data_IF_604193491879
#
_entry.id   IF_604193491879
#
_cell.length_a   1.000
_cell.length_b   1.000
_cell.length_c   1.000
_cell.angle_alpha   90.00
_cell.angle_beta   90.00
_cell.angle_gamma   90.00
#
_symmetry.space_group_name_H-M   'P 1'
#
loop_
_entity.id
_entity.type
_entity.pdbx_description
1 polymer ?
#
# COMPACT_ATOMS: atom_id res chain seq x y z
N UNK A 1 -3.44 11.95 -8.37
CA UNK A 1 -3.87 10.79 -8.11
C UNK A 1 -5.21 11.13 -6.53
N UNK A 2 -4.63 11.27 -5.41
CA UNK A 2 -5.51 11.48 -4.18
C UNK A 2 -6.41 12.82 -5.00
N UNK A 3 -5.89 13.35 -4.81
CA UNK A 3 -6.85 15.37 -5.35
C UNK A 3 -7.61 14.84 -6.30
N UNK A 4 -7.35 13.65 -7.45
CA UNK A 4 -8.16 13.56 -8.72
C UNK A 4 -9.74 13.20 -8.49
N UNK A 5 -9.32 12.08 -7.04
CA UNK A 5 -10.57 11.40 -6.49
C UNK A 5 -11.27 12.39 -5.79
N UNK A 6 -10.46 13.50 -4.80
CA UNK A 6 -11.14 14.29 -4.01
C UNK A 6 -12.22 15.01 -4.57
N UNK A 7 -11.34 15.55 -5.77
CA UNK A 7 -12.41 16.96 -6.83
C UNK A 7 -13.23 16.25 -7.65
N UNK A 8 -13.03 15.06 -7.69
CA UNK A 8 -14.51 14.08 -8.52
C UNK A 8 -15.94 14.10 -7.09
N UNK A 9 -15.19 13.71 -6.41
CA UNK A 9 -16.53 13.85 -5.02
C UNK A 9 -17.07 15.08 -5.13
N UNK A 10 -16.36 15.90 -4.80
CA UNK A 10 -16.40 17.51 -4.90
C UNK A 10 -17.36 17.77 -6.02
N UNK A 11 -16.79 18.02 -7.38
CA UNK A 11 -17.26 18.28 -8.39
C UNK A 11 -19.19 17.64 -8.67
N UNK A 12 -19.10 16.65 -7.87
CA UNK A 12 -20.07 15.85 -7.91
C UNK A 12 -21.26 15.89 -6.75
N UNK A 13 -20.93 16.72 -5.94
CA UNK A 13 -21.44 16.95 -4.74
C UNK A 13 -21.32 15.39 -3.73
N UNK A 14 -20.65 14.63 -3.56
CA UNK A 14 -20.59 13.29 -3.41
C UNK A 14 -19.44 13.38 -2.17
N UNK A 15 -20.46 12.74 -0.79
CA UNK A 15 -19.63 12.74 0.52
C UNK A 15 -18.30 11.88 1.02
N UNK A 16 -17.10 12.51 0.86
CA UNK A 16 -16.29 12.43 1.17
C UNK A 16 -16.28 11.44 2.55
N UNK A 17 -15.80 9.93 2.69
CA UNK A 17 -15.78 8.88 3.66
C UNK A 17 -15.05 9.41 5.34
N UNK A 18 -15.15 10.13 6.46
CA UNK A 18 -14.40 9.96 7.41
C UNK A 18 -13.71 8.72 7.93
N UNK A 19 -12.84 8.64 8.48
CA UNK A 19 -11.69 7.43 8.90
C UNK A 19 -12.77 6.82 9.55
N UNK A 20 -13.85 7.07 10.10
CA UNK A 20 -14.35 6.38 11.03
C UNK A 20 -16.04 5.56 10.01
N UNK A 21 -16.13 5.90 8.88
CA UNK A 21 -16.90 5.13 8.34
C UNK A 21 -17.07 3.85 7.97
N UNK A 22 -18.39 2.87 8.31
CA UNK A 22 -18.04 1.62 8.25
C UNK A 22 -18.38 1.38 7.15
N UNK A 23 -18.10 2.02 5.56
CA UNK A 23 -17.87 1.65 4.77
C UNK A 23 -16.19 1.21 3.86
N UNK A 24 -15.64 2.48 4.74
CA UNK A 24 -14.37 2.77 5.14
C UNK A 24 -14.00 1.73 5.79
N UNK A 25 -14.18 1.46 6.75
CA UNK A 25 -13.50 0.16 7.47
C UNK A 25 -13.75 -1.04 7.43
N UNK A 26 -14.74 -1.52 6.41
CA UNK A 26 -14.91 -2.67 5.50
C UNK A 26 -13.88 -2.93 4.57
N UNK A 27 -13.84 -1.76 3.31
CA UNK A 27 -12.60 -1.43 2.87
C UNK A 27 -11.13 -2.15 3.23
N UNK A 28 -11.04 -1.04 4.28
CA UNK A 28 -9.19 -1.23 5.21
C UNK A 28 -9.33 -2.56 5.80
N UNK A 29 -10.59 -3.55 6.03
CA UNK A 29 -10.35 -4.72 6.65
C UNK A 29 -9.84 -5.72 5.23
N UNK A 30 -10.17 -5.26 3.88
CA UNK A 30 -10.15 -6.25 2.94
C UNK A 30 -8.60 -6.15 2.62
N UNK A 31 -7.75 -5.31 2.93
CA UNK A 31 -6.56 -4.93 3.16
C UNK A 31 -5.26 -6.31 3.56
N UNK A 32 -5.98 -6.70 4.83
CA UNK A 32 -5.51 -7.91 5.05
C UNK A 32 -5.82 -8.84 4.98
N UNK A 33 -6.76 -9.63 3.97
CA UNK A 33 -7.00 -10.52 3.19
C UNK A 33 -6.08 -11.24 2.12
N UNK A 34 -5.23 -12.62 3.06
CA UNK A 34 -4.20 -13.03 2.00
C UNK A 34 -4.62 -13.45 0.08
N UNK A 35 -3.88 -13.13 -0.43
CA UNK A 35 -3.85 -13.30 -2.27
C UNK A 35 -4.71 -12.34 -2.86
N UNK A 36 -4.79 -11.00 -1.94
CA UNK A 36 -5.58 -10.05 -2.48
C UNK A 36 -5.25 -9.41 -3.92
N UNK A 37 -6.40 -9.39 -4.86
CA UNK A 37 -6.23 -8.73 -6.35
C UNK A 37 -7.40 -7.89 -6.16
N UNK A 38 -7.16 -7.01 -7.70
CA UNK A 38 -8.12 -6.76 -8.20
C UNK A 38 -9.23 -7.30 -8.20
N UNK A 39 -9.64 -8.60 -8.01
CA UNK A 39 -11.01 -9.31 -7.76
C UNK A 39 -11.59 -9.17 -6.79
N UNK A 40 -10.46 -8.70 -5.34
CA UNK A 40 -11.31 -8.40 -4.31
C UNK A 40 -12.13 -7.31 -3.95
N UNK A 41 -11.66 -6.16 -4.91
CA UNK A 41 -12.47 -4.36 -4.90
C UNK A 41 -13.30 -4.48 -5.61
N UNK A 42 -13.16 -5.26 -7.07
CA UNK A 42 -13.91 -5.10 -8.21
C UNK A 42 -15.35 -4.51 -7.84
N UNK A 43 -15.99 -5.73 -6.60
CA UNK A 43 -17.40 -5.29 -5.82
C UNK A 43 -17.52 -3.64 -5.72
N UNK A 44 -16.86 -3.39 -4.81
CA UNK A 44 -16.65 -1.58 -5.13
C UNK A 44 -16.35 -0.98 -5.91
N UNK A 45 -15.62 -0.80 -7.13
CA UNK A 45 -15.01 -0.06 -7.60
C UNK A 45 -16.10 -0.21 -9.20
N UNK A 46 -16.85 -1.70 -9.60
CA UNK A 46 -17.16 -1.25 -10.42
C UNK A 46 -18.99 -1.68 -10.87
N UNK A 47 -19.49 -2.50 -9.87
CA UNK A 47 -20.70 -2.98 -9.23
C UNK A 47 -21.06 -1.46 -8.22
N UNK A 48 -20.73 -0.58 -7.61
CA UNK A 48 -20.55 0.39 -6.52
C UNK A 48 -21.26 1.55 -7.21
N UNK A 49 -21.76 2.56 -6.21
CA UNK A 49 -22.48 3.75 -7.20
C UNK A 49 -20.44 4.44 -7.14
N UNK A 50 -20.95 5.28 -7.90
CA UNK A 50 -19.58 6.30 -8.00
C UNK A 50 -18.86 6.91 -6.85
N UNK A 51 -19.92 7.19 -5.78
CA UNK A 51 -19.02 7.72 -4.46
C UNK A 51 -18.60 6.76 -4.01
N UNK A 52 -19.09 5.50 -3.64
CA UNK A 52 -18.30 4.14 -3.27
C UNK A 52 -17.09 3.72 -4.01
N UNK A 53 -17.35 3.61 -5.39
CA UNK A 53 -16.19 3.63 -5.90
C UNK A 53 -14.75 4.40 -5.39
N UNK A 54 -15.03 6.12 -5.85
CA UNK A 54 -13.62 6.65 -5.81
C UNK A 54 -13.80 6.69 -3.89
N UNK A 55 -14.52 6.33 -3.10
CA UNK A 55 -13.92 6.39 -1.79
C UNK A 55 -13.00 5.27 -1.16
N UNK A 56 -13.41 4.41 -2.14
CA UNK A 56 -12.77 2.89 -2.13
C UNK A 56 -11.33 3.20 -2.50
N UNK A 57 -11.21 4.26 -3.70
CA UNK A 57 -9.87 4.38 -4.17
C UNK A 57 -9.01 4.92 -3.11
N UNK A 58 -9.51 6.29 -2.64
CA UNK A 58 -9.20 6.70 -1.93
C UNK A 58 -8.81 5.96 -0.70
N UNK A 59 -9.53 4.73 0.35
CA UNK A 59 -8.77 4.28 1.14
C UNK A 59 -7.34 3.45 0.40
N UNK A 60 -7.79 2.91 -0.96
CA UNK A 60 -6.28 2.53 -1.29
C UNK A 60 -5.47 3.00 -1.46
N UNK A 61 -5.34 4.43 -1.58
CA UNK A 61 -4.09 5.24 -2.35
C UNK A 61 -3.83 5.31 -0.94
N UNK A 62 -4.26 5.81 0.27
CA UNK A 62 -4.13 5.87 1.91
C UNK A 62 -3.02 4.75 2.39
N UNK A 63 -3.53 3.95 1.59
CA UNK A 63 -2.94 1.88 2.43
C UNK A 63 -1.83 2.04 1.52
N UNK A 64 -1.80 2.44 0.12
CA UNK A 64 -0.86 1.99 -0.79
C UNK A 64 0.89 2.45 -0.18
N UNK A 65 0.48 3.82 0.12
CA UNK A 65 1.36 4.92 0.52
C UNK A 65 2.00 4.61 2.15
N UNK A 66 0.78 4.12 3.04
CA UNK A 66 1.15 3.77 4.34
C UNK A 66 2.10 2.75 4.63
N UNK A 67 1.88 1.65 3.47
CA UNK A 67 2.67 0.61 2.82
C UNK A 67 4.31 0.63 2.70
N UNK A 68 4.22 1.99 1.45
CA UNK A 68 5.28 2.42 1.18
C UNK A 68 6.43 3.09 1.79
N UNK A 69 5.30 3.91 3.09
CA UNK A 69 6.45 4.48 3.96
C UNK A 69 7.02 3.43 4.74
N UNK A 70 6.19 2.04 5.37
CA UNK A 70 6.84 1.25 6.20
C UNK A 70 8.28 0.58 5.46
N UNK A 71 7.61 0.18 4.02
CA UNK A 71 8.97 -0.14 2.84
C UNK A 71 10.07 0.45 3.54
N UNK A 72 10.41 1.64 3.11
CA UNK A 72 11.35 2.52 3.13
C UNK A 72 11.69 2.80 4.53
N UNK A 73 11.14 2.80 5.87
CA UNK A 73 11.36 2.47 6.81
C UNK A 73 12.37 1.47 7.57
N UNK A 74 11.75 0.58 7.38
CA UNK A 74 12.34 -1.29 6.88
C UNK A 74 13.88 -0.92 6.31
N UNK A 75 13.63 -0.59 4.89
CA UNK A 75 14.65 -0.56 4.14
C UNK A 75 15.95 -0.01 4.75
N UNK A 76 15.65 1.41 4.99
CA UNK A 76 16.76 2.16 6.06
C UNK A 76 17.10 1.50 7.03
N UNK A 77 16.15 0.62 8.17
CA UNK A 77 16.58 0.58 9.16
C UNK A 77 17.59 -0.70 9.22
N UNK A 78 17.28 -1.55 7.90
CA UNK A 78 18.29 -2.81 6.96
C UNK A 78 19.47 -2.38 6.39
N UNK A 79 19.46 -1.04 6.58
CA UNK A 79 20.38 -0.56 5.39
C UNK A 79 21.91 0.17 6.94
N UNK A 80 21.21 0.12 8.06
CA UNK A 80 22.02 0.77 9.26
C UNK A 80 22.32 -0.42 10.22
N UNK A 81 21.59 -1.62 10.22
CA UNK A 81 22.01 -3.20 10.64
C UNK A 81 22.93 -3.44 10.17
N UNK A 82 22.90 -3.86 8.74
CA UNK A 82 23.53 -4.76 7.99
C UNK A 82 24.43 -4.14 6.80
N UNK A 83 24.59 -3.05 7.02
CA UNK A 83 25.42 -1.93 5.82
C UNK A 83 24.74 -2.27 4.65
N UNK A 84 25.28 -1.40 3.54
CA UNK A 84 24.31 -1.56 2.29
C UNK A 84 24.35 -2.35 1.24
N UNK A 85 23.75 -2.81 0.62
CA UNK A 85 23.65 -3.87 -0.58
C UNK A 85 25.49 -3.78 -1.11
N UNK A 86 25.79 -3.46 -1.51
CA UNK A 86 26.82 -3.41 -1.73
C UNK A 86 28.14 -4.36 -0.64
N UNK A 87 28.31 -3.39 0.90
CA UNK A 87 28.61 -4.47 2.03
C UNK A 87 28.14 -5.90 1.89
N UNK A 88 26.78 -6.01 2.38
CA UNK A 88 25.98 -7.24 2.23
C UNK A 88 26.67 -8.01 1.25
N UNK A 89 27.15 -7.73 0.01
CA UNK A 89 27.04 -8.31 -1.38
C UNK A 89 28.94 -8.62 -1.13
N UNK A 90 29.45 -8.23 -0.44
CA UNK A 90 30.53 -8.07 -0.18
C UNK A 90 30.91 -8.87 0.72
N UNK A 91 30.25 -9.25 1.58
CA UNK A 91 30.15 -10.16 2.77
C UNK A 91 30.10 -11.58 2.50
N UNK A 92 28.78 -11.25 1.20
CA UNK A 92 28.31 -12.81 0.79
C UNK A 92 29.53 -13.50 0.12
N UNK A 93 30.35 -12.57 -0.75
CA UNK A 93 31.19 -13.00 -1.75
C UNK A 93 32.46 -13.56 -1.14
N UNK A 94 32.95 -12.73 0.00
CA UNK A 94 33.99 -13.56 1.12
C UNK A 94 33.60 -14.77 1.60
N UNK A 95 32.03 -14.91 2.00
CA UNK A 95 31.54 -15.78 2.58
C UNK A 95 31.95 -17.29 1.96
N UNK A 96 31.39 -16.99 0.53
CA UNK A 96 31.48 -17.96 -0.74
C UNK A 96 32.73 -18.57 -1.42
N UNK A 97 33.92 -17.55 -1.06
CA UNK A 97 35.32 -17.99 -1.31
C UNK A 97 35.74 -18.93 -0.19
N UNK A 98 35.58 -18.64 0.97
CA UNK A 98 36.05 -19.40 2.58
C UNK A 98 35.19 -20.42 2.19
N UNK A 99 34.06 -20.71 2.05
CA UNK A 99 33.69 -21.89 1.95
C UNK A 99 33.84 -23.38 1.00
N UNK A 100 34.82 -22.72 -0.20
CA UNK A 100 35.22 -23.48 -1.28
C UNK A 100 36.81 -23.92 -1.16
N UNK A 101 37.12 -23.82 0.35
CA UNK A 101 38.36 -24.44 0.55
C UNK A 101 38.06 -25.13 2.25
#
# INVERSE_FOLDING_TARGET
LLLDYEDFLRQKDLPLWEKAHPKARAVRKLAWVENRSYKTYKTYVEASPPEEAANTIICLIHQANYLLDQLLRKLEADFLKGGGFTERLYHARQNHRVKRF
#
